data_IF_338766080177
#
_entry.id   IF_338766080177
#
_cell.length_a   1.000
_cell.length_b   1.000
_cell.length_c   1.000
_cell.angle_alpha   90.00
_cell.angle_beta   90.00
_cell.angle_gamma   90.00
#
_symmetry.space_group_name_H-M   'P 1'
#
loop_
_entity.id
_entity.type
_entity.pdbx_description
1 polymer ?
#
# COMPACT_ATOMS: atom_id res chain seq x y z
N UNK A 1 21.17 24.64 -3.46
CA UNK A 1 19.82 25.00 -4.43
C UNK A 1 19.06 23.75 -4.43
N UNK A 2 17.66 24.30 -4.17
CA UNK A 2 16.84 23.37 -4.22
C UNK A 2 16.67 22.33 -5.13
N UNK A 3 16.59 20.97 -5.14
CA UNK A 3 16.64 20.49 -6.51
C UNK A 3 15.05 20.21 -7.44
N UNK A 4 14.20 21.32 -6.62
CA UNK A 4 12.82 21.57 -7.76
C UNK A 4 12.46 22.66 -7.63
N UNK A 5 12.08 23.25 -8.83
CA UNK A 5 11.80 24.87 -8.74
C UNK A 5 10.29 25.11 -7.97
N UNK A 6 9.15 24.37 -7.72
CA UNK A 6 7.66 23.90 -7.39
C UNK A 6 7.63 22.94 -7.12
N UNK A 7 6.35 22.71 -5.99
CA UNK A 7 5.79 21.86 -5.95
C UNK A 7 4.27 21.48 -5.98
N UNK A 8 3.94 20.23 -6.07
CA UNK A 8 2.44 20.47 -6.31
C UNK A 8 1.64 19.17 -5.27
N UNK A 9 0.29 19.40 -4.34
CA UNK A 9 0.58 18.02 -3.61
C UNK A 9 -0.84 17.92 -4.48
N UNK A 10 -0.57 16.59 -5.21
CA UNK A 10 -1.77 15.72 -5.86
C UNK A 10 -2.64 14.41 -4.86
N UNK A 11 -3.84 15.06 -4.61
CA UNK A 11 -4.81 14.79 -3.58
C UNK A 11 -5.96 14.25 -3.88
N UNK A 12 -7.36 14.67 -2.96
CA UNK A 12 -8.62 14.35 -3.10
C UNK A 12 -9.16 15.10 -2.24
N UNK A 13 -10.42 15.84 -2.32
CA UNK A 13 -11.45 16.58 -1.24
C UNK A 13 -11.07 15.61 0.06
N UNK A 14 -11.32 15.85 1.12
CA UNK A 14 -11.09 15.42 2.46
C UNK A 14 -10.16 14.40 3.02
N UNK A 15 -9.13 14.61 2.18
CA UNK A 15 -7.94 13.75 2.39
C UNK A 15 -6.91 14.15 3.45
N UNK A 16 -7.19 15.47 4.01
CA UNK A 16 -6.39 16.18 5.08
C UNK A 16 -5.46 17.20 4.44
N UNK A 17 -5.51 17.54 2.93
CA UNK A 17 -4.92 18.42 2.40
C UNK A 17 -4.49 19.76 2.76
N UNK A 18 -5.76 20.29 3.33
CA UNK A 18 -5.82 21.55 4.19
C UNK A 18 -5.04 21.62 5.86
N UNK A 19 -4.68 20.06 6.41
CA UNK A 19 -3.70 20.07 7.31
C UNK A 19 -2.18 20.23 6.88
N UNK A 20 -2.15 19.24 5.63
CA UNK A 20 -0.68 19.52 4.78
C UNK A 20 -0.30 20.76 4.93
N UNK A 21 -1.50 21.47 4.30
CA UNK A 21 -0.69 22.81 3.80
C UNK A 21 -0.60 23.77 4.99
N UNK A 22 -1.20 24.00 6.13
CA UNK A 22 -0.98 24.58 7.04
C UNK A 22 0.69 24.47 7.92
N UNK A 23 1.00 22.90 7.84
CA UNK A 23 2.54 22.55 7.98
C UNK A 23 3.09 22.28 6.91
N UNK A 24 3.27 22.63 5.98
CA UNK A 24 4.16 23.29 4.89
C UNK A 24 4.36 24.78 5.19
N UNK A 25 3.34 25.63 5.36
CA UNK A 25 3.48 26.64 5.49
C UNK A 25 3.90 27.23 6.82
N UNK A 26 4.27 26.24 7.55
CA UNK A 26 5.10 26.51 9.06
C UNK A 26 6.41 25.97 8.86
N UNK A 27 6.80 25.80 7.77
CA UNK A 27 8.33 25.13 7.43
C UNK A 27 9.14 26.61 6.62
N UNK A 28 10.02 27.29 6.95
CA UNK A 28 10.93 28.42 6.45
C UNK A 28 11.02 28.12 4.96
N UNK A 29 10.87 29.03 4.04
CA UNK A 29 10.97 28.64 2.65
C UNK A 29 9.91 27.72 1.98
N UNK A 30 8.81 27.52 2.90
CA UNK A 30 8.25 26.49 1.70
C UNK A 30 6.56 27.42 1.77
N UNK A 31 5.69 27.36 0.59
CA UNK A 31 4.12 28.32 0.52
C UNK A 31 3.69 27.52 -0.49
N UNK A 32 3.05 27.07 -0.02
CA UNK A 32 1.31 26.12 -0.40
C UNK A 32 0.69 27.37 -0.57
N UNK A 33 -0.03 27.32 -1.58
CA UNK A 33 -0.99 28.64 -2.26
C UNK A 33 -2.07 28.16 -2.54
N UNK A 34 -2.78 27.76 -1.58
CA UNK A 34 -3.89 26.75 -1.99
C UNK A 34 -4.36 25.95 -3.13
N UNK A 35 -5.50 25.84 -3.46
CA UNK A 35 -6.29 25.27 -4.93
C UNK A 35 -5.35 26.53 -5.76
N UNK A 36 -4.97 26.23 -6.53
CA UNK A 36 -4.59 27.27 -7.71
C UNK A 36 -5.06 27.36 -9.07
N UNK A 37 -5.46 26.06 -8.86
CA UNK A 37 -6.55 25.67 -10.01
C UNK A 37 -7.73 24.83 -10.00
N UNK A 38 -8.05 25.46 -9.13
CA UNK A 38 -9.81 25.23 -8.57
C UNK A 38 -10.62 25.54 -10.09
N UNK A 39 -11.16 25.07 -10.34
CA UNK A 39 -12.37 25.02 -11.56
C UNK A 39 -13.19 26.50 -11.37
N UNK A 40 -13.51 26.46 -9.81
CA UNK A 40 -14.45 27.85 -9.44
C UNK A 40 -14.09 28.85 -8.02
N UNK A 41 -12.35 28.71 -8.24
CA UNK A 41 -11.74 29.90 -7.69
C UNK A 41 -10.34 29.70 -7.62
N UNK A 42 -9.57 30.73 -7.16
CA UNK A 42 -7.76 30.97 -7.26
C UNK A 42 -7.76 30.62 -6.09
N UNK A 43 -6.62 29.67 -5.66
CA UNK A 43 -5.85 29.53 -4.38
C UNK A 43 -7.28 29.68 -3.43
N UNK A 44 -7.35 30.29 -3.24
CA UNK A 44 -8.60 30.08 -1.94
C UNK A 44 -10.22 30.91 -1.97
N UNK A 45 -11.29 30.28 -1.96
CA UNK A 45 -12.65 31.08 -2.25
C UNK A 45 -12.18 32.59 -1.30
N UNK A 46 -13.12 32.95 -2.57
CA UNK A 46 -13.08 34.93 -2.06
C UNK A 46 -11.70 35.48 -2.46
N UNK A 47 -10.89 34.93 -2.90
CA UNK A 47 -9.22 35.39 -3.21
C UNK A 47 -9.97 35.82 -4.97
N UNK A 48 -9.28 37.07 -5.23
CA UNK A 48 -9.27 37.53 -6.84
C UNK A 48 -8.00 37.20 -7.74
N UNK A 49 -7.21 37.04 -7.25
CA UNK A 49 -5.98 37.26 -7.90
C UNK A 49 -4.99 35.94 -6.90
N UNK A 50 -3.85 35.53 -7.73
CA UNK A 50 -2.95 35.03 -7.08
C UNK A 50 -1.70 35.06 -7.76
N UNK A 51 -0.74 35.37 -7.07
CA UNK A 51 0.80 36.02 -7.69
C UNK A 51 0.13 37.11 -8.87
N UNK A 52 -0.62 37.76 -8.56
CA UNK A 52 -0.64 39.15 -9.28
C UNK A 52 -1.95 38.22 -11.01
N UNK A 53 -1.82 37.56 -10.50
CA UNK A 53 -2.82 36.18 -11.77
C UNK A 53 -4.30 36.23 -11.31
N UNK A 54 -5.34 37.40 -11.78
CA UNK A 54 -6.89 36.75 -11.54
C UNK A 54 -6.66 35.60 -12.30
N UNK A 55 -8.43 34.87 -11.73
CA UNK A 55 -9.16 33.83 -12.25
C UNK A 55 -9.35 33.32 -13.68
N UNK A 56 -9.92 34.56 -14.69
CA UNK A 56 -10.15 34.99 -15.99
C UNK A 56 -8.57 34.45 -16.45
N UNK A 57 -7.47 35.31 -16.14
CA UNK A 57 -5.78 35.57 -17.11
C UNK A 57 -5.69 33.83 -16.44
N UNK A 58 -5.57 33.52 -15.77
CA UNK A 58 -5.63 31.76 -15.17
C UNK A 58 -5.97 30.91 -16.23
N UNK A 59 -7.46 30.99 -16.75
CA UNK A 59 -7.95 30.05 -17.36
C UNK A 59 -8.10 30.28 -18.97
N UNK A 60 -7.81 31.42 -19.29
CA UNK A 60 -7.07 31.77 -20.57
C UNK A 60 -5.66 31.11 -20.99
N UNK A 61 -5.10 30.95 -19.74
CA UNK A 61 -3.74 30.65 -20.22
C UNK A 61 -2.81 30.13 -18.37
N UNK A 62 -3.28 29.09 -18.07
CA UNK A 62 -2.77 28.56 -16.68
C UNK A 62 -1.28 28.69 -16.32
N UNK A 63 0.02 28.65 -17.83
CA UNK A 63 0.93 28.43 -17.36
C UNK A 63 1.42 29.88 -17.19
N UNK A 64 0.83 30.79 -17.36
CA UNK A 64 1.20 32.71 -16.34
C UNK A 64 0.91 32.66 -14.90
N UNK A 65 0.42 31.42 -14.40
CA UNK A 65 -0.05 31.57 -13.09
C UNK A 65 1.14 29.81 -12.58
N UNK A 66 1.61 29.45 -13.42
CA UNK A 66 2.60 27.99 -13.11
C UNK A 66 3.64 29.00 -13.11
N UNK A 67 4.06 29.99 -14.21
CA UNK A 67 5.54 30.67 -14.12
C UNK A 67 5.33 32.27 -13.11
N UNK A 68 4.26 32.54 -12.53
CA UNK A 68 4.20 33.37 -11.74
C UNK A 68 4.59 32.65 -10.24
N UNK A 69 4.03 31.31 -10.19
CA UNK A 69 4.49 30.51 -8.75
C UNK A 69 5.50 30.03 -8.97
N UNK A 70 6.25 29.86 -10.10
CA UNK A 70 8.07 29.58 -9.64
C UNK A 70 8.89 30.83 -9.73
N UNK A 71 8.13 31.67 -9.94
CA UNK A 71 8.92 33.01 -9.49
C UNK A 71 8.63 34.21 -8.64
N UNK A 72 7.91 33.10 -7.64
CA UNK A 72 7.67 33.31 -6.11
C UNK A 72 8.71 33.11 -5.20
N UNK A 73 8.93 34.14 -3.95
CA UNK A 73 10.34 33.96 -3.17
C UNK A 73 9.76 32.07 -1.97
N UNK A 74 11.15 31.97 -2.53
CA UNK A 74 11.06 30.36 -1.69
C UNK A 74 10.62 29.05 -2.18
N UNK A 75 10.41 28.18 -1.96
CA UNK A 75 9.35 27.02 -2.71
C UNK A 75 8.21 27.12 -2.38
N UNK A 76 7.43 27.37 -3.65
CA UNK A 76 6.10 27.76 -3.99
C UNK A 76 5.54 26.64 -4.18
N UNK A 77 4.16 26.07 -4.25
CA UNK A 77 3.56 25.25 -4.70
C UNK A 77 2.00 25.11 -4.30
N UNK A 78 1.52 24.14 -4.81
CA UNK A 78 -0.26 24.18 -4.73
C UNK A 78 -0.96 23.20 -4.58
N UNK A 79 -2.56 22.91 -3.83
CA UNK A 79 -2.85 21.99 -3.83
C UNK A 79 -4.08 21.08 -5.25
N UNK A 80 -3.81 20.43 -5.68
CA UNK A 80 -4.45 19.78 -7.02
C UNK A 80 -5.05 18.58 -6.38
N UNK A 81 -6.38 18.61 -7.18
CA UNK A 81 -7.42 17.73 -7.13
C UNK A 81 -7.56 17.19 -8.40
N UNK A 82 -8.25 15.85 -8.80
CA UNK A 82 -8.61 15.15 -9.99
C UNK A 82 -9.38 15.95 -10.87
N UNK A 83 -10.34 16.71 -10.37
CA UNK A 83 -11.61 17.55 -11.09
C UNK A 83 -10.75 18.95 -11.20
N UNK A 84 -9.72 19.24 -11.16
CA UNK A 84 -8.84 20.82 -11.62
C UNK A 84 -8.71 20.63 -13.06
N UNK A 85 -8.01 21.26 -13.11
CA UNK A 85 -7.38 22.34 -14.52
C UNK A 85 -6.71 20.73 -15.44
N UNK A 86 -7.14 19.98 -15.89
CA UNK A 86 -5.78 18.86 -16.67
C UNK A 86 -4.52 19.43 -17.50
N UNK A 87 -4.75 20.43 -18.38
CA UNK A 87 -3.78 21.06 -18.63
C UNK A 87 -2.47 21.42 -18.10
N UNK A 88 -2.97 21.53 -16.53
CA UNK A 88 -1.67 21.70 -15.78
C UNK A 88 -1.33 20.58 -14.62
N UNK A 89 -2.12 20.07 -14.73
CA UNK A 89 -1.76 18.29 -14.11
C UNK A 89 -1.00 17.76 -15.44
N UNK A 90 -0.93 17.53 -16.72
CA UNK A 90 0.12 17.23 -17.58
C UNK A 90 1.26 18.06 -17.27
N UNK A 91 1.05 19.07 -17.46
CA UNK A 91 2.53 19.87 -17.26
C UNK A 91 3.18 19.85 -16.32
N UNK A 92 2.89 19.40 -15.01
CA UNK A 92 3.71 19.25 -13.70
C UNK A 92 4.00 17.69 -13.92
N UNK A 93 3.41 16.76 -14.35
CA UNK A 93 3.42 15.42 -14.37
C UNK A 93 4.62 15.37 -15.44
N UNK A 94 4.85 16.22 -16.70
CA UNK A 94 5.86 16.08 -16.92
C UNK A 94 7.60 16.64 -16.93
N UNK A 95 7.30 17.73 -16.14
CA UNK A 95 8.32 18.75 -15.76
C UNK A 95 9.00 17.96 -14.71
N UNK A 96 10.31 17.18 -14.47
CA UNK A 96 10.86 17.01 -13.73
C UNK A 96 11.61 17.66 -12.43
N UNK A 97 11.60 19.31 -12.50
CA UNK A 97 11.96 20.35 -11.53
C UNK A 97 10.22 20.63 -10.47
N UNK A 98 9.28 19.91 -11.31
CA UNK A 98 7.52 19.62 -10.10
C UNK A 98 8.03 18.65 -9.16
N UNK A 99 8.22 18.91 -7.67
CA UNK A 99 8.34 18.17 -6.86
C UNK A 99 6.87 17.18 -6.82
N UNK A 100 6.28 16.46 -6.80
CA UNK A 100 5.03 15.84 -6.87
C UNK A 100 5.10 15.20 -5.27
N UNK A 101 3.93 15.58 -4.40
CA UNK A 101 3.06 14.89 -3.48
C UNK A 101 2.11 14.56 -3.49
N UNK A 102 2.06 13.20 -3.27
CA UNK A 102 0.45 12.41 -3.30
C UNK A 102 0.42 11.98 -1.85
N UNK A 103 -0.65 12.70 -1.50
CA UNK A 103 -1.73 12.11 -0.29
C UNK A 103 -2.88 11.97 -0.74
N UNK A 104 -2.84 10.52 -0.01
CA UNK A 104 -3.93 9.49 0.55
C UNK A 104 -4.61 9.35 1.35
N UNK A 105 -6.22 9.16 1.96
CA UNK A 105 -7.25 8.69 2.54
C UNK A 105 -7.77 7.52 2.72
N UNK A 106 -8.25 6.60 3.22
CA UNK A 106 -9.27 5.11 3.63
C UNK A 106 -10.54 6.24 2.26
N UNK A 107 -10.62 5.85 0.85
CA UNK A 107 -12.26 6.32 0.03
C UNK A 107 -13.69 6.23 0.81
N UNK A 108 -13.71 5.48 2.18
CA UNK A 108 -15.54 5.31 2.64
C UNK A 108 -15.01 6.40 3.90
N UNK A 109 -13.89 6.77 3.89
CA UNK A 109 -13.39 8.07 5.06
C UNK A 109 -13.99 9.40 4.01
N UNK A 110 -13.14 9.63 3.24
CA UNK A 110 -13.31 10.37 2.14
C UNK A 110 -14.51 11.04 1.58
N UNK A 111 -15.13 9.89 1.09
CA UNK A 111 -16.76 9.75 0.74
C UNK A 111 -17.60 10.00 1.81
N UNK A 112 -17.76 9.80 2.94
CA UNK A 112 -18.76 9.99 3.76
C UNK A 112 -18.21 11.60 4.27
N UNK A 113 -16.84 11.63 4.44
CA UNK A 113 -16.73 13.24 5.12
C UNK A 113 -17.20 14.32 4.30
N UNK A 114 -16.95 14.16 2.78
CA UNK A 114 -17.74 15.02 1.84
C UNK A 114 -18.68 14.94 1.42
N UNK A 115 -19.55 13.58 2.19
CA UNK A 115 -21.16 14.18 2.19
C UNK A 115 -21.47 15.10 3.32
N UNK A 116 -20.87 14.92 4.63
CA UNK A 116 -21.29 15.41 5.22
C UNK A 116 -20.83 17.13 5.07
N UNK A 117 -19.68 17.32 4.82
CA UNK A 117 -19.09 18.68 4.10
C UNK A 117 -20.34 19.20 3.45
N UNK A 118 -20.98 18.49 2.30
CA UNK A 118 -21.87 18.74 1.39
C UNK A 118 -23.13 19.27 1.67
N UNK A 119 -23.62 18.76 2.93
CA UNK A 119 -24.96 18.78 3.28
C UNK A 119 -24.81 20.02 4.63
N UNK A 120 -23.53 20.26 5.37
CA UNK A 120 -23.09 20.94 6.29
C UNK A 120 -22.94 22.67 5.65
N UNK A 121 -22.36 22.46 4.82
CA UNK A 121 -21.54 23.63 4.18
C UNK A 121 -20.17 24.07 5.25
N UNK A 122 -19.65 23.09 5.67
CA UNK A 122 -18.31 23.03 6.56
C UNK A 122 -17.32 22.28 5.62
N UNK A 123 -16.75 23.18 5.31
CA UNK A 123 -15.51 22.67 4.38
C UNK A 123 -13.91 22.06 5.28
N UNK A 124 -13.84 23.64 6.48
CA UNK A 124 -13.01 23.88 7.20
C UNK A 124 -13.29 23.77 8.69
N UNK A 125 -12.45 23.55 9.43
CA UNK A 125 -13.18 23.58 11.19
C UNK A 125 -11.77 23.96 12.09
N UNK A 126 -11.65 25.28 12.50
CA UNK A 126 -11.11 25.64 13.13
C UNK A 126 -11.10 25.15 14.92
N UNK A 127 -12.13 25.71 15.27
CA UNK A 127 -12.66 25.44 16.51
C UNK A 127 -13.72 24.69 16.49
N UNK A 128 -13.37 23.75 17.37
CA UNK A 128 -14.12 22.20 17.61
C UNK A 128 -15.52 22.53 18.20
N UNK A 129 -15.95 23.67 19.06
CA UNK A 129 -17.22 23.74 19.49
C UNK A 129 -18.02 24.29 18.42
N UNK A 130 -17.43 24.50 16.99
CA UNK A 130 -18.66 25.13 15.66
C UNK A 130 -18.80 23.71 14.89
N UNK A 131 -18.27 22.55 15.73
CA UNK A 131 -18.40 21.03 14.56
C UNK A 131 -19.69 21.54 14.07
N UNK A 132 -20.14 21.57 13.08
CA UNK A 132 -21.29 21.20 12.59
C UNK A 132 -21.45 19.66 12.05
N UNK A 133 -22.30 18.60 12.91
CA UNK A 133 -22.76 17.40 12.34
C UNK A 133 -23.86 16.97 11.94
N UNK A 134 -24.05 16.31 10.72
CA UNK A 134 -25.40 16.00 10.19
C UNK A 134 -25.40 14.10 10.03
N UNK A 135 -26.14 13.50 10.07
CA UNK A 135 -26.22 11.62 9.44
C UNK A 135 -26.79 12.08 8.17
N UNK A 136 -25.56 11.47 7.00
CA UNK A 136 -25.95 10.86 5.77
C UNK A 136 -26.56 10.18 5.22
N UNK A 137 -26.85 9.90 4.52
CA UNK A 137 -27.67 8.15 3.84
C UNK A 137 -26.44 8.19 2.96
N UNK A 138 -26.35 6.95 2.87
CA UNK A 138 -24.97 6.03 1.89
C UNK A 138 -25.58 6.21 0.92
N UNK A 139 -24.81 6.08 -0.28
CA UNK A 139 -25.61 5.63 -1.65
C UNK A 139 -24.31 4.72 -2.29
N UNK A 140 -24.50 3.17 -2.77
CA UNK A 140 -23.49 2.39 -3.01
C UNK A 140 -23.30 2.53 -4.02
N UNK A 141 -24.06 3.15 -5.43
CA UNK A 141 -23.71 3.52 -6.67
C UNK A 141 -22.40 5.25 -6.33
N UNK A 142 -23.37 6.29 -5.90
CA UNK A 142 -22.30 7.15 -5.59
C UNK A 142 -20.91 6.60 -5.16
N UNK A 143 -21.05 6.23 -3.99
CA UNK A 143 -19.61 5.92 -3.35
C UNK A 143 -18.73 4.47 -4.25
N UNK A 144 -19.47 3.84 -5.26
CA UNK A 144 -18.80 3.01 -5.94
C UNK A 144 -17.82 3.97 -7.42
N UNK A 145 -18.71 4.99 -7.87
CA UNK A 145 -18.31 5.96 -8.64
C UNK A 145 -17.19 6.64 -8.16
N UNK A 146 -17.10 7.47 -7.18
CA UNK A 146 -16.39 7.72 -6.25
C UNK A 146 -15.31 7.10 -5.94
N UNK A 147 -15.17 5.97 -5.64
CA UNK A 147 -13.93 5.09 -5.58
C UNK A 147 -13.67 4.89 -6.22
N UNK A 148 -14.08 4.37 -7.72
CA UNK A 148 -13.70 4.44 -9.09
C UNK A 148 -12.59 5.59 -9.41
N UNK A 149 -13.24 6.80 -9.42
CA UNK A 149 -12.59 8.15 -9.93
C UNK A 149 -11.09 7.99 -8.98
N UNK A 150 -11.17 7.83 -7.61
CA UNK A 150 -9.64 7.85 -7.15
C UNK A 150 -9.12 6.66 -7.74
N UNK A 151 -9.30 5.76 -7.84
CA UNK A 151 -8.10 4.68 -8.62
C UNK A 151 -7.79 5.15 -9.42
N UNK A 152 -9.18 5.92 -10.50
CA UNK A 152 -8.21 6.18 -12.16
C UNK A 152 -7.37 7.14 -11.50
N UNK A 153 -7.56 7.88 -11.07
CA UNK A 153 -6.58 9.09 -10.94
C UNK A 153 -5.36 8.65 -10.52
N UNK A 154 -5.37 7.58 -8.93
CA UNK A 154 -4.17 7.42 -9.01
C UNK A 154 -3.61 6.68 -9.99
N UNK A 155 -3.98 5.77 -10.70
CA UNK A 155 -3.51 4.34 -11.39
C UNK A 155 -3.17 5.30 -12.92
N UNK A 156 -3.52 6.60 -13.29
CA UNK A 156 -2.83 7.61 -14.29
C UNK A 156 -1.89 7.95 -13.56
N UNK A 157 -1.78 8.90 -12.19
CA UNK A 157 -0.50 9.38 -11.51
C UNK A 157 0.83 8.31 -11.60
N UNK A 158 0.22 6.93 -11.40
CA UNK A 158 1.81 6.06 -11.54
C UNK A 158 2.39 6.06 -12.88
N UNK A 159 1.50 5.79 -13.75
CA UNK A 159 1.76 5.69 -14.82
C UNK A 159 2.53 6.39 -15.68
N UNK A 160 1.96 7.87 -15.02
CA UNK A 160 2.73 9.05 -15.54
C UNK A 160 4.37 9.32 -14.99
N UNK A 161 4.52 8.71 -13.78
CA UNK A 161 5.82 8.71 -13.05
C UNK A 161 6.69 7.90 -13.28
N UNK A 162 5.92 6.51 -13.50
CA UNK A 162 6.64 5.45 -14.25
C UNK A 162 7.23 6.12 -15.71
N UNK A 163 6.37 6.37 -16.82
CA UNK A 163 7.20 6.99 -18.19
C UNK A 163 7.68 7.77 -18.04
N UNK A 164 8.11 8.56 -17.01
CA UNK A 164 8.75 9.60 -16.82
C UNK A 164 10.28 9.63 -16.57
N UNK A 165 10.21 8.77 -15.44
CA UNK A 165 11.04 8.53 -14.56
C UNK A 165 11.28 8.73 -13.73
N UNK A 166 10.19 9.27 -12.87
CA UNK A 166 10.27 10.28 -11.77
C UNK A 166 9.30 9.67 -10.18
N UNK A 167 9.86 10.31 -9.59
CA UNK A 167 8.80 9.78 -7.96
C UNK A 167 8.22 10.58 -7.44
N UNK A 168 7.22 10.58 -6.49
CA UNK A 168 6.63 11.35 -5.43
C UNK A 168 7.12 11.18 -4.59
N UNK A 169 6.87 11.84 -3.23
CA UNK A 169 6.74 11.77 -1.89
C UNK A 169 5.18 11.35 -1.53
N UNK A 170 4.86 9.42 -0.89
CA UNK A 170 3.68 9.39 -0.63
C UNK A 170 3.41 9.39 0.32
N UNK A 171 2.13 10.17 1.02
CA UNK A 171 1.84 10.10 2.28
C UNK A 171 0.82 9.58 2.89
N UNK A 172 0.12 9.00 3.87
CA UNK A 172 -1.11 8.71 4.37
C UNK A 172 -1.51 9.53 4.80
N UNK A 173 -3.20 10.19 5.32
CA UNK A 173 -3.92 10.94 6.42
C UNK A 173 -3.30 10.75 8.00
N UNK A 174 -3.18 9.23 8.01
CA UNK A 174 -2.84 9.12 9.43
C UNK A 174 -0.86 9.81 9.48
N UNK A 175 -0.40 9.52 8.31
CA UNK A 175 1.32 10.24 8.93
C UNK A 175 1.10 11.50 8.73
N UNK A 176 -0.01 12.42 8.55
CA UNK A 176 -0.02 13.76 8.69
C UNK A 176 0.32 14.10 10.10
N UNK A 177 -0.46 13.20 11.44
CA UNK A 177 0.57 13.24 12.51
C UNK A 177 1.80 13.33 12.96
N UNK A 178 2.37 13.07 12.11
CA UNK A 178 3.69 12.55 12.62
C UNK A 178 4.74 13.25 11.87
N UNK A 179 4.98 14.65 12.91
CA UNK A 179 6.59 15.34 12.76
C UNK A 179 7.69 14.77 11.76
N UNK A 180 7.94 13.50 12.25
CA UNK A 180 9.15 13.05 11.34
C UNK A 180 8.77 12.73 9.76
N UNK A 181 7.75 12.72 9.92
CA UNK A 181 7.03 12.56 8.28
C UNK A 181 7.35 13.49 7.50
N UNK A 182 7.03 14.48 8.52
CA UNK A 182 6.51 16.07 7.75
C UNK A 182 8.09 16.56 7.58
N UNK A 183 8.69 16.78 8.32
CA UNK A 183 10.11 16.78 9.09
C UNK A 183 11.17 16.12 7.48
N UNK A 184 10.93 14.70 6.77
CA UNK A 184 11.37 13.76 6.00
C UNK A 184 10.61 14.38 4.78
N UNK A 185 9.52 14.82 4.19
CA UNK A 185 8.81 15.70 3.12
C UNK A 185 9.67 17.23 3.01
N UNK A 186 9.82 17.58 4.36
CA UNK A 186 10.55 18.98 4.18
C UNK A 186 12.10 18.57 3.67
N UNK A 187 12.55 17.18 3.71
CA UNK A 187 14.25 16.89 3.13
C UNK A 187 13.96 16.48 1.83
N UNK A 188 12.84 15.95 1.52
CA UNK A 188 12.05 15.50 -0.26
C UNK A 188 12.54 16.63 -1.06
N UNK A 189 11.79 17.69 -0.02
CA UNK A 189 11.89 18.98 -1.19
C UNK A 189 13.32 19.73 -1.01
N UNK A 190 14.12 19.37 -0.08
CA UNK A 190 15.52 19.83 -0.91
C UNK A 190 15.68 20.89 0.91
N UNK A 191 15.01 21.27 1.41
CA UNK A 191 15.23 22.18 2.61
C UNK A 191 15.31 21.75 4.07
N UNK A 192 16.33 22.36 4.48
CA UNK A 192 17.31 22.30 5.94
C UNK A 192 16.00 22.71 7.22
N UNK A 193 15.27 23.48 7.05
CA UNK A 193 14.37 23.29 7.92
C UNK A 193 13.49 22.28 8.26
N UNK A 194 13.03 22.65 9.86
CA UNK A 194 12.54 21.43 10.21
C UNK A 194 11.21 22.15 11.26
N UNK A 195 10.21 21.40 11.26
CA UNK A 195 9.59 21.37 12.12
C UNK A 195 9.37 21.33 13.46
N UNK A 196 9.47 21.94 14.50
CA UNK A 196 9.20 21.88 15.83
C UNK A 196 8.43 20.89 16.55
N UNK A 197 7.22 21.58 15.78
CA UNK A 197 6.11 21.33 16.49
C UNK A 197 4.89 21.61 15.12
N UNK A 198 3.57 20.63 15.45
CA UNK A 198 2.58 20.39 14.04
C UNK A 198 1.46 21.68 14.62
N UNK A 199 1.84 22.45 13.72
CA UNK A 199 0.54 23.37 13.53
C UNK A 199 -0.88 23.23 13.61
N UNK A 200 -1.79 22.85 14.71
CA UNK A 200 -2.89 22.44 15.34
C UNK A 200 -3.97 23.49 15.25
N UNK A 201 -4.15 24.20 14.56
CA UNK A 201 -5.11 25.27 14.10
C UNK A 201 -6.16 24.48 13.44
N UNK A 202 -6.32 23.47 12.65
CA UNK A 202 -6.92 22.74 12.58
C UNK A 202 -7.41 21.47 13.24
N UNK A 203 -8.28 21.50 13.49
CA UNK A 203 -9.29 20.05 13.81
C UNK A 203 -10.04 19.33 13.29
N UNK A 204 -9.15 17.81 13.34
CA UNK A 204 -9.86 16.76 12.46
C UNK A 204 -11.89 16.90 12.82
N UNK A 205 -12.41 17.29 11.48
CA UNK A 205 -13.41 16.77 11.52
C UNK A 205 -14.11 15.48 11.58
N UNK A 206 -15.55 15.34 12.01
CA UNK A 206 -16.22 14.55 11.70
C UNK A 206 -15.22 12.87 12.39
N UNK A 207 -15.01 12.92 13.85
CA UNK A 207 -13.87 12.16 13.85
C UNK A 207 -14.92 10.80 14.64
N UNK A 208 -15.99 10.96 14.68
CA UNK A 208 -17.09 10.09 15.39
C UNK A 208 -16.70 8.47 14.40
N UNK A 209 -17.21 7.59 15.25
CA UNK A 209 -17.01 6.20 13.92
C UNK A 209 -18.71 6.36 12.87
N UNK A 210 -18.49 5.47 12.08
CA UNK A 210 -19.77 5.39 10.93
C UNK A 210 -21.02 5.09 11.36
N UNK A 211 -20.96 4.81 12.57
CA UNK A 211 -22.58 3.82 13.51
C UNK A 211 -23.15 5.69 13.49
N UNK A 212 -22.51 6.99 14.20
CA UNK A 212 -22.97 7.82 14.34
C UNK A 212 -22.84 9.10 12.97
N UNK A 213 -22.27 8.75 11.85
CA UNK A 213 -22.28 9.73 10.50
C UNK A 213 -23.44 8.87 9.82
N UNK A 214 -23.80 7.51 9.60
CA UNK A 214 -24.39 7.30 8.24
C UNK A 214 -25.90 6.34 9.22
N UNK A 215 -27.10 6.95 8.62
CA UNK A 215 -28.25 6.78 8.94
C UNK A 215 -28.45 5.43 8.71
N UNK A 216 -28.38 5.05 6.71
CA UNK A 216 -28.74 3.74 6.79
C UNK A 216 -26.74 2.77 6.79
N UNK A 217 -26.43 2.62 8.20
CA UNK A 217 -25.41 2.01 8.37
C UNK A 217 -25.44 0.51 7.87
N UNK A 218 -26.32 -0.04 8.14
CA UNK A 218 -26.53 -1.83 7.70
C UNK A 218 -26.26 -1.92 5.71
N UNK A 219 -27.41 -0.75 5.07
CA UNK A 219 -26.71 -0.96 4.17
C UNK A 219 -25.78 -0.61 3.58
N UNK A 220 -24.58 0.19 4.20
CA UNK A 220 -23.79 0.59 3.90
C UNK A 220 -22.68 -1.07 3.96
N UNK A 221 -22.63 -1.12 5.24
CA UNK A 221 -22.00 -2.58 5.26
C UNK A 221 -22.44 -3.86 4.39
N UNK A 222 -23.61 -3.97 4.18
CA UNK A 222 -23.83 -4.85 2.57
C UNK A 222 -23.31 -4.40 1.72
N UNK A 223 -23.50 -3.15 1.10
CA UNK A 223 -22.48 -2.67 0.23
C UNK A 223 -21.23 -2.81 -0.13
N UNK A 224 -20.50 -2.59 1.04
CA UNK A 224 -18.98 -2.97 1.01
C UNK A 224 -18.93 -4.39 0.79
N UNK A 225 -19.18 -5.49 1.55
CA UNK A 225 -19.27 -6.16 1.42
C UNK A 225 -18.74 -7.27 -0.13
N UNK A 226 -19.54 -6.50 -1.21
CA UNK A 226 -19.32 -6.89 -2.86
C UNK A 226 -18.54 -6.11 -3.14
N UNK A 227 -17.45 -5.24 -2.37
CA UNK A 227 -16.53 -4.10 -3.14
C UNK A 227 -15.25 -4.66 -2.69
N UNK A 228 -14.17 -5.11 -3.41
CA UNK A 228 -12.88 -5.40 -3.16
C UNK A 228 -12.20 -4.58 -2.10
N UNK A 229 -12.19 -5.46 -0.68
CA UNK A 229 -12.25 -4.49 0.54
C UNK A 229 -10.05 -4.02 0.45
N UNK A 230 -9.56 -4.57 -0.38
CA UNK A 230 -8.51 -4.05 -0.93
C UNK A 230 -8.17 -2.78 -2.04
N UNK A 231 -8.92 -2.70 -2.30
CA UNK A 231 -9.16 -1.38 -3.72
C UNK A 231 -9.52 -0.37 -2.43
N UNK A 232 -9.84 -0.33 -0.90
CA UNK A 232 -9.75 0.57 -0.26
C UNK A 232 -8.93 0.92 0.22
N UNK A 233 -7.11 0.88 0.20
CA UNK A 233 -6.26 0.95 0.46
C UNK A 233 -6.02 2.84 0.48
N UNK A 234 -5.17 3.14 1.28
CA UNK A 234 -4.80 4.37 1.57
C UNK A 234 -3.71 4.50 0.54
N UNK A 235 -2.69 3.98 0.27
CA UNK A 235 -1.79 4.54 -0.39
C UNK A 235 -1.25 3.59 -1.55
N UNK A 236 -1.14 4.14 -3.06
CA UNK A 236 -0.57 3.54 -4.18
C UNK A 236 -0.05 2.41 -3.97
N UNK A 237 -0.47 1.13 -4.40
CA UNK A 237 0.00 0.08 -4.84
C UNK A 237 0.73 0.14 -6.42
N UNK A 238 2.16 0.58 -6.67
CA UNK A 238 3.06 0.56 -7.63
C UNK A 238 3.41 -1.23 -7.84
N UNK A 239 3.24 -2.32 -7.60
CA UNK A 239 3.71 -3.55 -7.73
C UNK A 239 1.90 -4.12 -8.68
N UNK A 240 3.12 -4.47 -9.82
CA UNK A 240 1.60 -5.54 -11.03
C UNK A 240 1.24 -5.83 -10.20
N UNK A 241 -0.20 -6.12 -10.63
CA UNK A 241 -1.46 -6.78 -10.26
C UNK A 241 -0.95 -8.40 -10.46
N UNK A 242 -1.05 -8.84 -9.21
CA UNK A 242 -1.37 -10.85 -9.37
C UNK A 242 -2.52 -11.56 -9.71
N UNK A 243 -3.01 -12.05 -10.36
CA UNK A 243 -3.54 -13.23 -10.70
C UNK A 243 -4.15 -14.34 -9.35
N UNK A 244 -4.81 -14.73 -9.14
CA UNK A 244 -5.28 -15.92 -8.07
C UNK A 244 -3.88 -17.61 -8.68
N UNK A 245 -3.53 -17.55 -7.65
CA UNK A 245 -2.53 -18.75 -7.89
C UNK A 245 -3.57 -20.29 -7.28
N UNK A 246 -4.42 -20.12 -7.76
CA UNK A 246 -5.02 -21.59 -8.05
C UNK A 246 -4.28 -22.71 -7.81
N UNK A 247 -3.31 -23.25 -8.68
CA UNK A 247 -2.85 -24.30 -8.97
C UNK A 247 -1.92 -24.65 -7.74
N UNK A 248 -1.53 -23.41 -6.85
CA UNK A 248 -0.88 -23.70 -5.56
C UNK A 248 -1.70 -23.79 -3.97
N UNK A 249 -3.25 -23.99 -4.27
CA UNK A 249 -3.56 -24.01 -3.72
C UNK A 249 -3.58 -25.48 -2.74
N UNK A 250 -3.83 -25.94 -1.15
CA UNK A 250 -3.76 -26.94 -0.90
C UNK A 250 -5.01 -26.92 -0.17
N UNK A 251 -5.81 -28.47 -0.08
CA UNK A 251 -6.84 -28.92 0.22
C UNK A 251 -6.40 -29.92 1.46
N UNK A 252 -7.28 -29.94 3.05
CA UNK A 252 -6.63 -31.33 3.49
C UNK A 252 -7.69 -32.46 2.29
N UNK A 253 -7.23 -33.62 2.83
CA UNK A 253 -8.09 -34.72 1.52
C UNK A 253 -9.53 -35.04 2.35
N UNK A 254 -9.90 -35.15 3.21
CA UNK A 254 -11.30 -35.13 3.81
C UNK A 254 -11.92 -34.33 4.57
N UNK A 255 -10.88 -33.26 5.35
CA UNK A 255 -11.56 -32.03 5.79
C UNK A 255 -11.41 -31.11 5.07
N UNK A 256 -12.80 -30.05 5.74
CA UNK A 256 -13.27 -28.79 4.50
C UNK A 256 -12.28 -28.03 5.05
N UNK A 257 -11.00 -27.87 4.26
CA UNK A 257 -10.36 -27.02 4.52
C UNK A 257 -9.48 -26.62 3.43
N UNK A 258 -9.47 -25.53 2.84
CA UNK A 258 -8.31 -25.35 1.61
C UNK A 258 -7.39 -24.05 2.64
N UNK A 259 -6.38 -24.40 2.38
CA UNK A 259 -5.14 -23.12 2.35
C UNK A 259 -4.57 -23.18 1.02
N UNK A 260 -4.80 -21.43 1.04
CA UNK A 260 -4.67 -20.39 0.24
C UNK A 260 -3.05 -19.41 0.05
N UNK A 261 -2.01 -20.71 0.06
CA UNK A 261 -0.89 -20.12 0.40
C UNK A 261 -0.37 -18.77 -0.14
N UNK A 262 0.33 -17.98 0.52
CA UNK A 262 1.32 -16.85 -0.14
C UNK A 262 2.47 -17.38 0.05
N UNK A 263 3.15 -17.53 -1.60
CA UNK A 263 4.46 -17.75 -1.56
C UNK A 263 5.61 -17.25 -0.91
N UNK A 264 6.73 -18.36 -0.41
CA UNK A 264 7.47 -18.21 0.88
C UNK A 264 6.78 -17.90 1.75
N UNK A 265 5.81 -18.30 1.97
CA UNK A 265 5.00 -18.49 3.29
C UNK A 265 4.89 -20.05 4.43
N UNK A 266 4.60 -20.31 5.36
CA UNK A 266 4.94 -21.74 5.82
C UNK A 266 3.97 -22.95 5.17
N UNK A 267 3.95 -22.70 3.87
CA UNK A 267 3.48 -24.14 2.86
C UNK A 267 3.81 -25.30 3.64
N UNK A 268 5.29 -26.07 4.22
CA UNK A 268 5.44 -27.18 5.10
C UNK A 268 4.90 -27.50 5.89
N UNK A 269 4.80 -26.20 6.99
CA UNK A 269 3.53 -26.29 8.29
C UNK A 269 2.84 -26.74 8.46
N UNK A 270 2.19 -26.84 7.50
CA UNK A 270 0.61 -26.40 6.74
C UNK A 270 0.19 -28.10 6.00
N UNK A 271 1.37 -28.40 4.92
CA UNK A 271 1.57 -29.54 4.59
C UNK A 271 0.99 -30.90 5.63
N UNK A 272 2.04 -30.93 6.55
CA UNK A 272 1.91 -31.78 7.30
C UNK A 272 0.94 -31.53 8.36
N UNK A 273 0.89 -30.52 9.00
CA UNK A 273 -0.25 -30.67 9.39
C UNK A 273 -2.03 -30.93 8.79
N UNK A 274 -2.09 -30.79 7.62
CA UNK A 274 -2.95 -31.38 6.52
C UNK A 274 -2.98 -33.13 6.47
N UNK A 275 -1.84 -33.63 6.18
CA UNK A 275 -1.63 -34.99 6.63
C UNK A 275 -1.94 -35.42 7.90
N UNK A 276 -1.01 -34.45 9.07
CA UNK A 276 -1.41 -35.28 10.39
C UNK A 276 -2.87 -35.23 11.05
N UNK A 277 -3.62 -34.55 10.04
CA UNK A 277 -5.40 -34.06 10.04
C UNK A 277 -5.96 -35.43 9.54
N UNK A 278 -5.91 -35.85 8.60
CA UNK A 278 -6.68 -37.17 7.72
C UNK A 278 -5.99 -37.99 7.37
N UNK A 279 -4.68 -38.46 7.91
CA UNK A 279 -3.83 -38.98 7.56
C UNK A 279 -3.97 -39.49 5.90
N UNK A 280 -3.76 -38.34 5.64
CA UNK A 280 -3.81 -38.32 4.03
C UNK A 280 -2.79 -37.00 3.13
N UNK A 281 -2.03 -37.57 2.01
CA UNK A 281 -1.90 -36.05 1.48
C UNK A 281 -2.16 -35.41 1.04
N UNK A 282 -1.61 -33.94 1.24
CA UNK A 282 -3.01 -32.75 1.13
C UNK A 282 -3.28 -32.75 -0.53
N UNK A 283 -4.21 -32.42 -1.19
CA UNK A 283 -4.60 -32.15 -2.56
C UNK A 283 -4.08 -30.83 -2.84
N UNK A 284 -3.25 -31.09 -3.98
CA UNK A 284 -2.45 -29.70 -4.99
C UNK A 284 -3.43 -29.47 -6.13
N UNK A 285 -2.63 -28.68 -6.73
CA UNK A 285 -2.53 -28.63 -8.02
C UNK A 285 -3.94 -28.44 -8.89
N UNK A 286 -4.61 -27.90 -8.24
CA UNK A 286 -6.46 -27.64 -8.57
C UNK A 286 -6.23 -26.71 -9.90
N UNK A 287 -7.09 -26.87 -10.62
CA UNK A 287 -7.59 -26.11 -11.98
C UNK A 287 -9.04 -25.34 -10.99
N UNK A 288 -9.41 -24.45 -11.41
CA UNK A 288 -11.01 -23.46 -11.62
C UNK A 288 -12.22 -24.72 -11.29
N UNK A 289 -11.77 -25.69 -12.39
CA UNK A 289 -12.68 -27.00 -12.15
C UNK A 289 -12.81 -27.71 -10.79
N UNK A 290 -11.93 -28.06 -10.83
CA UNK A 290 -11.41 -29.09 -9.54
C UNK A 290 -11.33 -28.84 -8.04
N UNK A 291 -11.20 -27.26 -8.10
CA UNK A 291 -11.80 -26.86 -6.71
C UNK A 291 -12.62 -26.41 -6.34
N UNK A 292 -13.72 -25.91 -7.72
CA UNK A 292 -15.57 -25.64 -7.34
C UNK A 292 -15.87 -26.99 -6.87
N UNK A 293 -15.43 -28.42 -7.68
CA UNK A 293 -15.90 -29.72 -7.56
C UNK A 293 -15.56 -30.10 -5.74
N UNK A 294 -14.14 -29.92 -5.65
CA UNK A 294 -13.89 -30.34 -4.23
C UNK A 294 -14.48 -29.66 -3.06
N UNK A 295 -15.07 -28.03 -2.89
CA UNK A 295 -15.96 -27.19 -2.48
C UNK A 295 -17.36 -27.61 -2.62
N UNK A 296 -17.83 -28.15 -3.44
CA UNK A 296 -19.59 -28.98 -3.50
C UNK A 296 -18.95 -30.24 -2.81
N UNK A 297 -17.78 -30.83 -2.64
CA UNK A 297 -18.10 -32.40 -1.93
C UNK A 297 -17.80 -31.94 -0.47
N UNK A 298 -17.20 -31.19 0.04
CA UNK A 298 -16.77 -30.94 1.72
C UNK A 298 -17.73 -29.44 1.86
N UNK A 299 -18.37 -29.78 1.79
CA UNK A 299 -19.31 -28.85 2.49
C UNK A 299 -19.77 -29.07 4.09
N UNK A 300 -19.45 -28.22 5.09
CA UNK A 300 -19.12 -26.97 5.35
C UNK A 300 -17.55 -27.19 4.83
N UNK A 301 -17.18 -26.02 4.39
CA UNK A 301 -15.76 -25.61 3.99
C UNK A 301 -15.32 -24.54 4.51
N UNK A 302 -13.78 -24.10 4.72
CA UNK A 302 -13.03 -22.86 5.34
C UNK A 302 -11.50 -22.35 4.63
N UNK A 303 -11.96 -21.25 3.87
CA UNK A 303 -10.73 -20.79 3.10
C UNK A 303 -9.98 -20.15 4.00
N UNK A 304 -8.38 -20.34 4.28
CA UNK A 304 -7.66 -19.68 5.16
C UNK A 304 -6.09 -19.42 4.57
N UNK A 305 -5.72 -18.14 4.73
CA UNK A 305 -4.17 -18.27 4.40
C UNK A 305 -3.50 -17.77 5.40
N UNK A 306 -1.81 -17.80 5.55
CA UNK A 306 -1.30 -16.85 6.68
C UNK A 306 -0.53 -16.35 5.92
N UNK A 307 -0.17 -15.16 6.79
CA UNK A 307 0.77 -14.03 6.68
C UNK A 307 2.08 -14.18 7.36
N UNK A 308 3.18 -13.57 7.00
CA UNK A 308 4.21 -14.44 7.32
C UNK A 308 5.01 -13.02 7.88
N UNK A 309 6.10 -12.67 8.64
CA UNK A 309 6.49 -11.42 8.63
C UNK A 309 7.36 -10.88 7.80
N UNK A 310 7.35 -9.85 6.97
CA UNK A 310 7.56 -9.43 5.93
C UNK A 310 9.15 -9.83 5.80
N UNK A 311 9.99 -9.13 6.40
CA UNK A 311 11.36 -9.91 6.77
C UNK A 311 11.82 -11.27 6.59
N UNK A 312 11.12 -11.81 7.70
CA UNK A 312 11.19 -13.39 7.48
C UNK A 312 10.74 -13.82 6.03
N UNK A 313 9.80 -13.72 5.19
CA UNK A 313 9.31 -13.82 3.93
C UNK A 313 10.18 -13.46 2.97
N UNK A 314 10.31 -12.54 3.08
CA UNK A 314 11.91 -11.57 2.29
C UNK A 314 12.87 -12.59 1.90
N UNK A 315 13.99 -12.97 3.50
CA UNK A 315 14.30 -13.42 3.80
C UNK A 315 14.53 -15.31 3.47
N UNK A 316 13.36 -16.12 3.29
CA UNK A 316 13.27 -17.10 3.00
C UNK A 316 12.89 -17.30 1.14
N UNK A 317 12.61 -15.88 0.58
CA UNK A 317 12.14 -15.88 -0.77
C UNK A 317 14.04 -16.02 -1.20
N UNK A 318 14.72 -15.04 -0.28
CA UNK A 318 16.09 -14.80 -0.97
C UNK A 318 17.08 -16.21 -1.06
N UNK A 319 16.93 -16.98 0.08
CA UNK A 319 17.59 -18.22 0.49
C UNK A 319 17.13 -19.13 -0.37
N UNK A 320 15.89 -19.62 -0.71
CA UNK A 320 15.03 -20.51 -1.48
C UNK A 320 15.42 -20.56 -2.92
N UNK A 321 15.34 -19.06 -3.81
CA UNK A 321 15.16 -18.73 -4.68
C UNK A 321 16.43 -18.08 -5.25
N UNK A 322 17.31 -16.84 -4.63
CA UNK A 322 18.18 -16.27 -5.19
C UNK A 322 19.86 -16.86 -4.89
N UNK A 323 19.86 -16.95 -3.68
CA UNK A 323 21.17 -17.67 -2.78
C UNK A 323 21.43 -18.61 -3.31
N UNK A 324 20.86 -19.36 -2.99
CA UNK A 324 21.04 -21.01 -3.53
C UNK A 324 20.76 -21.65 -4.77
N UNK A 325 21.66 -22.56 -5.18
CA UNK A 325 21.15 -23.39 -6.57
C UNK A 325 20.66 -24.85 -6.82
N UNK A 326 20.04 -24.60 -5.82
CA UNK A 326 19.18 -25.86 -5.30
C UNK A 326 18.41 -25.90 -5.99
N UNK A 327 16.87 -26.77 -5.99
CA UNK A 327 15.51 -27.08 -6.49
C UNK A 327 14.87 -25.61 -6.40
N UNK A 328 13.98 -25.69 -7.19
CA UNK A 328 13.72 -23.80 -7.03
C UNK A 328 13.72 -22.48 -6.94
N UNK A 329 15.36 -22.82 -7.57
CA UNK A 329 15.69 -21.45 -7.76
C UNK A 329 16.02 -20.80 -9.11
N UNK A 330 16.13 -19.77 -8.99
CA UNK A 330 15.72 -18.52 -10.25
C UNK A 330 17.06 -18.73 -11.00
N UNK A 331 17.84 -19.25 -11.71
CA UNK A 331 18.68 -18.89 -12.45
C UNK A 331 19.37 -17.92 -13.10
N UNK A 332 18.12 -17.63 -14.19
CA UNK A 332 18.41 -16.37 -15.10
C UNK A 332 18.06 -15.17 -14.28
N UNK A 333 17.70 -15.21 -13.23
CA UNK A 333 16.85 -14.12 -12.07
C UNK A 333 18.34 -13.88 -11.25
N UNK A 334 18.95 -14.79 -11.02
CA UNK A 334 19.83 -14.89 -10.02
C UNK A 334 21.16 -13.96 -10.64
N UNK A 335 21.44 -14.90 -11.99
CA UNK A 335 22.47 -14.11 -12.96
C UNK A 335 22.30 -12.37 -13.46
N UNK A 336 20.77 -12.16 -13.29
CA UNK A 336 20.53 -10.76 -13.60
C UNK A 336 20.60 -10.07 -11.95
N UNK A 337 20.38 -10.42 -11.06
CA UNK A 337 21.24 -10.01 -9.86
C UNK A 337 22.25 -9.82 -9.49
N UNK A 338 23.45 -10.67 -9.82
CA UNK A 338 24.90 -10.77 -9.52
C UNK A 338 24.98 -9.26 -10.82
N UNK A 339 25.11 -9.08 -11.96
CA UNK A 339 25.59 -8.93 -12.98
C UNK A 339 25.23 -6.93 -12.88
N UNK A 340 23.82 -7.31 -13.16
CA UNK A 340 23.13 -5.61 -13.11
C UNK A 340 23.12 -5.06 -12.08
N UNK A 341 22.33 -5.48 -11.01
CA UNK A 341 22.19 -4.94 -9.53
C UNK A 341 23.27 -5.10 -9.15
N UNK A 342 24.38 -5.99 -8.90
CA UNK A 342 25.56 -6.25 -8.44
C UNK A 342 25.42 -6.72 -7.05
N UNK A 343 24.62 -7.59 -6.74
CA UNK A 343 24.50 -8.41 -5.23
C UNK A 343 25.45 -9.27 -5.02
N UNK A 344 25.96 -8.75 -4.03
CA UNK A 344 27.46 -9.78 -3.87
C UNK A 344 26.75 -11.05 -2.54
N UNK A 345 26.36 -12.39 -3.56
CA UNK A 345 26.20 -13.31 -3.88
C UNK A 345 26.79 -14.23 -4.30
N UNK A 346 27.64 -15.32 -3.74
CA UNK A 346 28.76 -16.65 -4.54
C UNK A 346 28.18 -16.11 -5.90
N UNK A 347 28.92 -17.20 -6.19
CA UNK A 347 29.04 -17.64 -8.12
C UNK A 347 28.10 -19.10 -7.90
N UNK A 348 28.73 -19.95 -7.15
CA UNK A 348 28.11 -21.07 -6.87
C UNK A 348 27.49 -21.27 -5.55
N UNK A 349 26.30 -21.42 -5.98
CA UNK A 349 25.37 -20.92 -4.18
C UNK A 349 25.72 -21.61 -3.32
N UNK A 350 25.51 -21.33 -1.84
CA UNK A 350 26.31 -22.01 -0.69
C UNK A 350 25.38 -22.93 -0.58
N UNK A 351 25.38 -24.26 0.03
CA UNK A 351 24.52 -25.00 0.69
C UNK A 351 24.08 -24.63 2.09
N UNK A 352 23.27 -24.26 2.14
CA UNK A 352 23.35 -22.97 3.44
C UNK A 352 22.75 -24.39 4.80
N UNK A 353 22.77 -25.78 4.59
CA UNK A 353 23.21 -27.06 5.56
C UNK A 353 24.72 -27.05 5.85
N UNK A 354 25.40 -26.73 4.79
CA UNK A 354 26.71 -27.24 5.12
C UNK A 354 27.46 -26.12 4.69
N UNK A 355 27.45 -24.81 4.76
CA UNK A 355 28.01 -23.21 4.04
C UNK A 355 29.54 -23.52 3.67
N UNK A 356 30.58 -24.18 4.44
CA UNK A 356 31.66 -23.99 3.83
C UNK A 356 32.16 -22.61 4.32
N UNK A 357 32.77 -21.71 3.17
CA UNK A 357 33.34 -20.70 3.87
C UNK A 357 32.07 -19.43 3.66
N UNK A 358 31.17 -19.58 3.31
CA UNK A 358 30.10 -18.70 3.65
C UNK A 358 29.12 -18.64 4.92
N UNK A 359 29.48 -17.52 5.76
CA UNK A 359 29.95 -16.99 6.48
C UNK A 359 28.56 -15.92 7.02
N UNK A 360 27.95 -15.66 8.03
CA UNK A 360 26.93 -14.73 8.50
C UNK A 360 26.78 -13.39 8.20
N UNK A 361 27.98 -12.85 8.34
CA UNK A 361 28.37 -11.34 7.74
C UNK A 361 28.39 -11.20 6.04
N UNK A 362 28.86 -12.19 5.42
CA UNK A 362 28.24 -12.39 4.10
C UNK A 362 26.99 -12.70 3.60
N UNK A 363 26.24 -13.34 4.51
CA UNK A 363 25.17 -13.40 4.45
C UNK A 363 23.88 -12.17 4.68
N UNK A 364 24.40 -11.70 5.78
CA UNK A 364 23.57 -10.36 6.16
C UNK A 364 23.40 -9.43 4.77
N UNK A 365 25.10 -9.29 4.10
CA UNK A 365 25.36 -8.15 3.25
C UNK A 365 24.70 -8.52 1.86
N UNK A 366 24.67 -9.99 1.84
CA UNK A 366 23.91 -10.33 0.46
C UNK A 366 22.09 -10.21 0.90
N UNK A 367 21.63 -9.99 1.98
CA UNK A 367 20.58 -10.46 1.94
C UNK A 367 20.27 -8.32 2.21
N UNK A 368 20.79 -7.69 2.69
CA UNK A 368 20.40 -5.83 2.65
C UNK A 368 20.30 -5.27 1.53
N UNK A 369 21.82 -6.01 0.29
CA UNK A 369 21.37 -5.55 -0.98
C UNK A 369 20.47 -6.18 -1.41
N UNK A 370 20.12 -7.09 -1.24
CA UNK A 370 18.53 -7.89 -1.66
C UNK A 370 17.48 -7.05 -1.47
N UNK A 371 16.73 -6.31 0.14
CA UNK A 371 16.44 -5.64 0.15
C UNK A 371 16.12 -4.17 -0.40
N UNK A 372 17.43 -3.86 -0.67
CA UNK A 372 18.01 -2.83 -1.25
C UNK A 372 16.92 -2.65 -3.06
N UNK A 373 17.19 -3.95 -3.24
CA UNK A 373 16.68 -4.44 -4.94
C UNK A 373 15.26 -4.37 -4.66
N UNK A 374 14.72 -4.86 -3.83
CA UNK A 374 13.30 -4.91 -3.68
C UNK A 374 12.61 -3.45 -3.53
N UNK A 375 13.20 -2.66 -2.74
CA UNK A 375 12.96 -1.50 -2.76
C UNK A 375 12.42 -0.69 -4.25
N UNK A 376 13.27 -0.83 -5.11
CA UNK A 376 13.15 -0.64 -6.11
C UNK A 376 12.41 -1.80 -7.40
N UNK A 377 12.25 -2.86 -7.31
CA UNK A 377 11.42 -3.58 -7.40
C UNK A 377 10.58 -3.47 -7.49
N UNK A 378 9.69 -3.64 -6.37
CA UNK A 378 8.36 -3.46 -5.61
C UNK A 378 7.58 -2.11 -6.01
N UNK A 379 8.88 -0.77 -6.39
CA UNK A 379 8.52 0.44 -6.78
C UNK A 379 8.10 0.33 -8.47
N UNK A 380 8.25 -0.95 -9.34
CA UNK A 380 8.13 -0.43 -10.42
C UNK A 380 9.77 -0.12 -11.18
N UNK A 381 10.66 0.07 -10.61
CA UNK A 381 11.61 0.57 -11.20
C UNK A 381 12.51 0.05 -11.88
N UNK A 382 12.47 -1.42 -11.92
CA UNK A 382 13.56 -2.36 -12.35
C UNK A 382 12.71 -3.28 -13.35
N UNK A 383 13.60 -3.18 -14.34
CA UNK A 383 12.95 -4.37 -15.71
C UNK A 383 13.01 -5.89 -15.41
N UNK A 384 13.06 -6.35 -13.83
CA UNK A 384 12.90 -7.28 -13.83
C UNK A 384 11.40 -7.50 -13.14
N UNK A 385 10.83 -8.62 -12.94
CA UNK A 385 9.40 -8.80 -13.16
C UNK A 385 9.48 -8.98 -11.79
N UNK A 386 8.21 -8.45 -10.83
CA UNK A 386 8.09 -8.50 -9.63
C UNK A 386 7.48 -10.31 -8.84
N UNK A 387 7.98 -11.14 -8.85
CA UNK A 387 7.92 -12.46 -8.67
C UNK A 387 6.94 -12.33 -7.13
N UNK A 388 6.01 -13.71 -7.27
CA UNK A 388 4.98 -13.97 -6.54
C UNK A 388 5.98 -14.35 -5.05
N UNK A 389 7.01 -14.93 -4.91
CA UNK A 389 7.94 -14.98 -4.22
C UNK A 389 8.15 -13.79 -2.67
N UNK A 390 8.02 -12.74 -3.23
CA UNK A 390 8.05 -11.34 -2.96
C UNK A 390 7.89 -10.25 -2.84
N UNK A 391 6.46 -10.19 -3.52
CA UNK A 391 5.47 -9.58 -3.95
C UNK A 391 5.20 -9.28 -2.59
N UNK A 392 4.28 -8.24 -2.60
CA UNK A 392 3.80 -7.97 -1.07
C UNK A 392 2.49 -8.89 -1.01
N UNK A 393 2.73 -9.44 0.39
CA UNK A 393 1.18 -10.32 0.83
C UNK A 393 0.15 -9.58 0.48
N UNK A 394 0.13 -7.71 0.61
CA UNK A 394 -1.33 -7.20 -0.13
C UNK A 394 -1.71 -7.65 -1.05
N UNK A 395 -1.12 -7.60 -2.45
CA UNK A 395 -1.14 -7.98 -3.36
C UNK A 395 -1.46 -9.08 -3.96
N UNK A 396 -0.80 -10.20 -2.97
CA UNK A 396 -1.41 -12.01 -3.64
C UNK A 396 -2.67 -11.87 -2.93
N UNK A 397 -3.51 -11.43 -2.09
CA UNK A 397 -4.14 -11.38 -1.32
C UNK A 397 -5.22 -10.18 -2.36
N UNK A 398 -5.18 -9.53 -2.67
CA UNK A 398 -5.68 -8.63 -4.09
C UNK A 398 -5.72 -9.88 -4.99
N UNK A 399 -4.94 -10.40 -5.57
CA UNK A 399 -5.01 -11.63 -6.27
C UNK A 399 -6.27 -12.05 -6.29
N UNK A 400 -5.91 -13.53 -4.82
CA UNK A 400 -7.16 -14.41 -4.43
C UNK A 400 -8.47 -13.52 -4.19
N UNK A 401 -8.65 -12.20 -4.33
CA UNK A 401 -9.63 -11.91 -4.31
C UNK A 401 -10.42 -11.80 -5.52
N UNK A 402 -10.00 -12.59 -7.01
CA UNK A 402 -10.52 -12.06 -8.08
C UNK A 402 -11.55 -13.18 -8.23
N UNK A 403 -11.12 -14.30 -7.39
CA UNK A 403 -11.87 -15.64 -7.58
C UNK A 403 -12.42 -15.62 -6.12
N UNK A 404 -11.72 -15.90 -5.00
CA UNK A 404 -12.57 -16.00 -3.71
C UNK A 404 -11.69 -15.40 -2.74
N UNK A 405 -11.90 -14.68 -1.40
CA UNK A 405 -10.70 -14.03 -0.48
C UNK A 405 -10.63 -15.32 0.18
N UNK A 406 -10.02 -15.85 1.20
CA UNK A 406 -9.55 -16.27 2.19
C UNK A 406 -11.09 -16.12 3.23
N UNK A 407 -11.48 -16.91 3.79
CA UNK A 407 -12.63 -16.90 4.83
C UNK A 407 -11.86 -16.24 6.33
N UNK A 408 -10.78 -16.44 6.60
CA UNK A 408 -9.28 -16.44 7.47
C UNK A 408 -8.07 -16.06 7.36
N UNK A 409 -7.69 -15.05 7.35
CA UNK A 409 -6.37 -14.68 7.54
C UNK A 409 -5.59 -14.95 9.07
N UNK A 410 -4.42 -15.49 8.73
CA UNK A 410 -3.73 -16.07 10.36
C UNK A 410 -2.35 -15.17 10.14
N UNK A 411 -1.81 -15.24 11.19
CA UNK A 411 -0.56 -14.85 11.67
C UNK A 411 0.06 -16.20 11.92
N UNK A 412 1.43 -16.18 11.22
CA UNK A 412 2.01 -17.42 11.37
C UNK A 412 2.22 -17.91 12.71
N UNK A 413 2.70 -17.19 13.57
CA UNK A 413 2.20 -17.46 15.28
C UNK A 413 1.30 -17.28 15.99
N UNK A 414 -0.08 -17.05 15.34
CA UNK A 414 -1.06 -17.82 15.65
C UNK A 414 -1.72 -19.43 15.02
N UNK A 415 -0.92 -19.83 14.20
CA UNK A 415 -1.42 -21.16 13.61
C UNK A 415 -1.47 -22.32 15.11
N UNK A 416 -0.34 -22.25 16.06
CA UNK A 416 -0.86 -23.26 16.73
C UNK A 416 -2.83 -23.37 17.27
N UNK A 417 -2.58 -22.19 17.85
CA UNK A 417 -3.91 -21.92 18.38
C UNK A 417 -5.28 -21.94 17.57
N UNK A 418 -5.12 -21.51 16.45
CA UNK A 418 -5.81 -21.17 15.16
C UNK A 418 -6.36 -22.12 13.91
N UNK A 419 -5.47 -23.03 14.06
CA UNK A 419 -6.01 -24.37 12.94
C UNK A 419 -7.06 -25.08 13.79
N UNK A 420 -6.67 -25.35 14.86
CA UNK A 420 -7.50 -26.40 15.50
C UNK A 420 -9.24 -25.77 16.08
N UNK A 421 -8.82 -24.55 15.87
CA UNK A 421 -10.10 -23.98 15.88
C UNK A 421 -10.91 -23.72 14.69
N UNK A 422 -10.37 -23.74 13.49
CA UNK A 422 -10.74 -24.39 12.20
C UNK A 422 -11.34 -25.03 11.72
N UNK A 423 -10.38 -26.68 11.98
CA UNK A 423 -11.01 -27.68 12.10
C UNK A 423 -12.07 -27.83 12.72
N UNK A 424 -12.14 -27.59 14.08
CA UNK A 424 -13.56 -27.38 15.02
C UNK A 424 -14.91 -27.18 14.05
N UNK A 425 -14.51 -26.03 13.24
CA UNK A 425 -15.95 -25.37 12.31
C UNK A 425 -16.41 -26.34 11.54
N UNK A 426 -15.09 -26.87 10.90
CA UNK A 426 -15.63 -28.05 9.52
C UNK A 426 -15.91 -29.00 10.62
N UNK A 427 -16.44 -29.27 11.38
CA UNK A 427 -16.69 -30.95 11.97
C UNK A 427 -15.38 -31.77 12.44
N UNK A 428 -14.20 -30.69 12.94
CA UNK A 428 -12.81 -31.77 13.28
C UNK A 428 -12.64 -31.06 14.80
N UNK A 429 -13.61 -31.27 15.56
CA UNK A 429 -12.83 -30.58 17.10
C UNK A 429 -11.90 -31.51 17.28
N UNK A 430 -11.54 -32.94 17.53
CA UNK A 430 -10.28 -33.18 17.45
C UNK A 430 -9.14 -33.45 16.58
N UNK A 431 -8.76 -32.55 15.92
CA UNK A 431 -7.83 -32.22 15.24
C UNK A 431 -6.27 -31.63 15.67
N UNK A 432 -5.21 -32.27 15.87
CA UNK A 432 -3.70 -32.64 15.87
C UNK A 432 -3.29 -31.09 15.85
N UNK A 433 -3.12 -30.86 17.06
CA UNK A 433 -2.09 -29.43 17.26
C UNK A 433 -0.90 -29.58 15.90
N UNK A 434 -0.92 -28.51 15.42
CA UNK A 434 0.30 -27.91 14.00
C UNK A 434 1.69 -27.72 14.74
N UNK A 435 2.90 -28.96 14.22
CA UNK A 435 3.68 -28.53 14.55
C UNK A 435 4.68 -27.38 13.70
N UNK A 436 4.73 -26.43 15.09
CA UNK A 436 5.44 -25.37 13.84
C UNK A 436 7.06 -26.04 14.07
N UNK A 437 7.51 -26.31 12.90
CA UNK A 437 8.81 -26.43 13.02
C UNK A 437 9.55 -25.07 12.58
N UNK A 438 10.99 -25.45 13.50
CA UNK A 438 11.87 -23.98 13.40
C UNK A 438 12.26 -23.53 11.93
N UNK A 439 11.96 -22.16 11.71
CA UNK A 439 12.08 -21.92 10.30
C UNK A 439 13.28 -22.55 9.76
N UNK A 440 13.27 -22.98 8.34
CA UNK A 440 14.14 -23.76 7.86
C UNK A 440 15.50 -22.91 7.67
N UNK A 441 15.47 -21.70 7.72
CA UNK A 441 16.63 -21.15 7.20
C UNK A 441 16.80 -20.19 8.65
N UNK A 442 16.72 -20.66 10.24
CA UNK A 442 16.43 -19.45 11.22
C UNK A 442 17.34 -19.33 11.88
N UNK A 443 18.74 -20.08 11.68
CA UNK A 443 19.88 -19.62 11.93
C UNK A 443 20.54 -18.22 11.19
N UNK A 444 20.15 -18.64 9.86
CA UNK A 444 20.74 -17.46 9.21
C UNK A 444 19.61 -16.21 9.10
N UNK A 445 18.12 -16.40 9.21
CA UNK A 445 17.45 -15.20 9.82
C UNK A 445 17.99 -14.63 11.07
N UNK A 446 18.69 -15.27 11.86
CA UNK A 446 19.04 -14.42 12.87
C UNK A 446 20.16 -14.14 12.84
N UNK A 447 21.28 -14.70 11.86
CA UNK A 447 22.66 -13.13 11.60
C UNK A 447 22.32 -12.07 11.28
N UNK A 448 20.92 -11.61 10.34
CA UNK A 448 20.29 -10.51 10.04
C UNK A 448 19.35 -9.53 10.64
N UNK A 449 18.80 -9.92 11.76
CA UNK A 449 18.56 -9.55 12.92
C UNK A 449 19.51 -8.43 13.49
N UNK A 450 19.97 -7.30 13.73
CA UNK A 450 20.68 -6.53 14.97
C UNK A 450 19.60 -6.11 15.76
N UNK A 451 19.50 -6.84 16.96
CA UNK A 451 18.98 -6.30 18.10
C UNK A 451 18.81 -5.06 18.95
N UNK A 452 19.79 -4.16 17.98
CA UNK A 452 19.51 -2.75 18.13
C UNK A 452 18.66 -2.20 17.28
N UNK A 453 17.68 -2.73 16.13
CA UNK A 453 16.70 -2.30 15.97
C UNK A 453 15.62 -2.63 16.44
N UNK A 454 15.26 -2.94 17.40
CA UNK A 454 14.10 -3.21 17.99
C UNK A 454 13.37 -1.76 18.61
#
# INVERSE_FOLDING_TARGET
MTKFDYFIILADMRTGSNFLESNLNAVDGLSCLGEAFNPGFIGYPMQEALCGISLDQREADPQMLLDAIKAADGLCGFRFFHNHDPRVLDICLADPCCAKIVLTRNPLDTYVSLKIAQATGQWKLTNATHAKTQRISFDADEFTNHLRAMQDFQTMLLHRLQITGQTAFFIGYDDLQDIAVLNGLAAFLGLPARLANLDRKLKKQNPAPFADKVSNLAEMESALRGIDPFGLSRTPNFEPRKGPAIPTYMAAARTGLIYMPLRSGPQDVIADWFFALDDAPPITDFSQKSLRQWQSDHTPFRRFTVLRHPVARAHAAFCDHILTTGDGHYPHLRATLRKVHKLPIPEDGPDLDHPGDYDPAAHRTGFLAFLEFLCSNLAGQTSVRVDAAWASQLTLLQGMAQVALPDVILHEDDIPSALPLLAAQVGRPDAPLPRLAAHRHGYWLAAVYDPVIE
#
